data_IF_310002224248
#
_entry.id   IF_310002224248
#
_cell.length_a   1.000
_cell.length_b   1.000
_cell.length_c   1.000
_cell.angle_alpha   90.00
_cell.angle_beta   90.00
_cell.angle_gamma   90.00
#
_symmetry.space_group_name_H-M   'P 1'
#
loop_
_entity.id
_entity.type
_entity.pdbx_description
1 polymer ?
#
# COMPACT_ATOMS: atom_id res chain seq x y z
N UNK A 1 -17.05 30.71 12.38
CA UNK A 1 -15.67 30.57 11.84
C UNK A 1 -16.51 28.66 10.74
N UNK A 2 -15.92 29.40 9.30
CA UNK A 2 -16.25 28.27 8.27
C UNK A 2 -15.45 27.54 8.02
N UNK A 3 -15.74 26.47 8.50
CA UNK A 3 -14.39 25.46 7.98
C UNK A 3 -14.84 24.94 6.42
N UNK A 4 -13.31 25.38 5.94
CA UNK A 4 -13.04 25.21 4.64
C UNK A 4 -12.68 23.49 4.45
N UNK A 5 -13.39 22.60 4.05
CA UNK A 5 -13.19 21.57 3.92
C UNK A 5 -12.47 21.63 2.53
N UNK A 6 -11.53 20.70 2.22
CA UNK A 6 -10.94 20.59 1.23
C UNK A 6 -11.20 19.55 0.46
N UNK A 7 -12.16 19.90 -0.42
CA UNK A 7 -12.38 19.17 -1.80
C UNK A 7 -11.53 19.53 -2.87
N UNK A 8 -10.49 17.73 -2.78
CA UNK A 8 -10.11 17.83 -4.59
C UNK A 8 -11.31 17.77 -5.19
N UNK A 9 -11.03 18.37 -6.62
CA UNK A 9 -12.26 18.80 -7.57
C UNK A 9 -12.57 17.21 -7.74
N UNK A 10 -13.66 16.74 -7.68
CA UNK A 10 -13.97 15.47 -8.48
C UNK A 10 -14.74 16.33 -9.87
N UNK A 11 -14.05 15.84 -10.89
CA UNK A 11 -14.57 16.18 -11.87
C UNK A 11 -15.76 15.75 -12.16
N UNK A 12 -16.94 16.15 -12.55
CA UNK A 12 -18.33 15.37 -12.89
C UNK A 12 -17.67 15.18 -14.01
N UNK A 13 -17.92 13.92 -14.51
CA UNK A 13 -18.01 13.94 -15.73
C UNK A 13 -19.21 13.03 -16.23
N UNK A 14 -20.13 13.64 -17.32
CA UNK A 14 -21.68 12.95 -17.59
C UNK A 14 -21.58 11.91 -17.82
N UNK A 15 -22.18 10.74 -17.53
CA UNK A 15 -23.05 9.49 -18.64
C UNK A 15 -22.99 9.86 -19.62
N UNK A 16 -22.27 8.73 -20.86
CA UNK A 16 -22.81 9.12 -22.17
C UNK A 16 -22.62 7.55 -21.95
N UNK A 17 -24.52 7.47 -21.81
CA UNK A 17 -25.23 5.87 -22.24
C UNK A 17 -24.64 5.21 -23.54
N UNK A 18 -23.52 4.15 -23.94
CA UNK A 18 -23.44 3.61 -25.11
C UNK A 18 -24.41 2.18 -24.85
N UNK A 19 -25.13 2.10 -26.01
CA UNK A 19 -25.72 0.95 -26.07
C UNK A 19 -25.20 -0.04 -26.82
N UNK A 20 -24.54 -1.30 -25.95
CA UNK A 20 -24.10 -2.43 -27.00
C UNK A 20 -25.41 -3.56 -27.00
N UNK A 21 -25.32 -3.83 -28.44
CA UNK A 21 -26.66 -4.48 -29.05
C UNK A 21 -25.80 -5.77 -28.80
N UNK A 22 -26.56 -6.72 -28.02
CA UNK A 22 -26.81 -7.88 -28.39
C UNK A 22 -26.92 -9.10 -29.51
N UNK A 23 -25.56 -9.48 -30.63
CA UNK A 23 -25.61 -10.47 -31.27
C UNK A 23 -26.11 -11.88 -30.45
N UNK A 24 -27.16 -12.58 -30.92
CA UNK A 24 -27.21 -13.93 -30.38
C UNK A 24 -26.55 -14.84 -31.42
N UNK A 25 -25.21 -15.72 -31.42
CA UNK A 25 -24.87 -17.05 -31.92
C UNK A 25 -24.94 -17.64 -30.70
N UNK A 26 -25.26 -18.46 -31.00
CA UNK A 26 -25.97 -20.02 -30.24
C UNK A 26 -25.14 -21.46 -31.20
N UNK A 27 -24.15 -21.11 -31.16
CA UNK A 27 -23.32 -22.64 -31.28
C UNK A 27 -23.10 -23.65 -30.34
N UNK A 28 -24.52 -24.67 -30.25
CA UNK A 28 -24.20 -26.31 -29.56
C UNK A 28 -23.24 -26.45 -29.83
N UNK A 29 -22.54 -27.36 -29.02
CA UNK A 29 -21.27 -28.47 -28.34
C UNK A 29 -21.41 -28.75 -27.75
N UNK A 30 -21.94 -30.42 -27.61
CA UNK A 30 -21.80 -31.14 -26.83
C UNK A 30 -20.78 -31.45 -25.82
N UNK A 31 -21.14 -32.61 -24.38
CA UNK A 31 -20.46 -32.06 -23.41
C UNK A 31 -19.29 -32.74 -23.45
N UNK A 32 -17.97 -32.58 -23.18
CA UNK A 32 -16.98 -33.56 -22.90
C UNK A 32 -17.05 -34.64 -21.90
N UNK A 33 -16.39 -35.44 -22.66
CA UNK A 33 -16.26 -36.70 -21.82
C UNK A 33 -15.84 -37.01 -20.37
N UNK A 34 -16.17 -37.65 -19.47
CA UNK A 34 -15.40 -37.82 -18.31
C UNK A 34 -14.54 -38.24 -18.63
N UNK A 35 -13.37 -37.82 -17.40
CA UNK A 35 -12.04 -38.09 -16.94
C UNK A 35 -12.19 -39.55 -16.45
N UNK A 36 -11.47 -40.13 -17.22
CA UNK A 36 -10.86 -41.65 -16.92
C UNK A 36 -10.42 -41.64 -15.73
N UNK A 37 -10.32 -42.84 -14.48
CA UNK A 37 -9.74 -42.97 -13.20
C UNK A 37 -7.95 -42.77 -13.37
N UNK A 38 -7.63 -41.49 -12.75
CA UNK A 38 -5.98 -41.48 -12.60
C UNK A 38 -5.90 -42.41 -11.46
N UNK A 39 -4.74 -43.26 -11.78
CA UNK A 39 -4.23 -44.20 -10.81
C UNK A 39 -3.50 -43.38 -9.52
N UNK A 40 -4.27 -43.38 -8.30
CA UNK A 40 -3.33 -42.91 -7.13
C UNK A 40 -1.80 -43.41 -7.41
N UNK A 41 -0.91 -42.44 -7.58
CA UNK A 41 0.49 -42.57 -7.16
C UNK A 41 0.83 -42.55 -5.78
N UNK A 42 1.50 -43.68 -5.66
CA UNK A 42 1.74 -43.63 -4.28
C UNK A 42 2.46 -42.51 -3.37
N UNK A 43 2.11 -42.18 -2.22
CA UNK A 43 2.22 -40.91 -1.48
C UNK A 43 3.56 -40.93 -1.10
N UNK A 44 4.40 -39.86 -2.16
CA UNK A 44 5.75 -39.44 -1.48
C UNK A 44 5.58 -38.59 -0.22
N UNK A 45 6.35 -39.22 0.96
CA UNK A 45 6.04 -38.47 1.91
C UNK A 45 6.98 -38.03 1.53
N UNK A 46 7.06 -36.54 1.28
CA UNK A 46 7.98 -35.12 1.43
C UNK A 46 8.84 -35.26 2.69
N UNK A 47 9.99 -35.57 3.08
CA UNK A 47 10.59 -35.17 4.36
C UNK A 47 10.80 -33.87 4.02
N UNK A 48 9.98 -33.50 4.72
CA UNK A 48 9.91 -31.82 5.68
C UNK A 48 11.29 -31.54 6.11
N UNK A 49 12.24 -30.92 5.92
CA UNK A 49 13.79 -30.80 6.68
C UNK A 49 13.22 -30.28 8.24
N UNK A 50 13.44 -31.15 9.29
CA UNK A 50 13.44 -30.85 10.40
C UNK A 50 14.25 -29.40 10.82
N UNK A 51 14.40 -28.64 10.35
CA UNK A 51 15.49 -27.26 10.74
C UNK A 51 15.12 -26.34 9.30
N UNK A 52 14.34 -25.08 9.98
CA UNK A 52 13.85 -24.12 9.31
C UNK A 52 15.24 -23.41 8.69
N UNK A 53 15.30 -23.59 7.33
CA UNK A 53 16.29 -22.46 6.44
C UNK A 53 16.32 -21.21 7.46
N UNK A 54 17.71 -20.75 6.99
CA UNK A 54 18.12 -19.23 7.63
C UNK A 54 17.56 -18.69 6.78
N UNK A 55 16.56 -17.12 7.78
CA UNK A 55 15.87 -15.73 7.42
C UNK A 55 16.77 -15.60 6.17
N UNK A 56 16.56 -15.01 5.08
CA UNK A 56 17.31 -13.57 4.25
C UNK A 56 17.36 -12.59 4.93
N UNK A 57 18.27 -11.97 4.89
CA UNK A 57 18.72 -10.19 5.48
C UNK A 57 16.83 -9.35 5.14
N UNK A 58 16.60 -9.66 3.67
CA UNK A 58 15.03 -9.13 3.80
C UNK A 58 14.01 -9.88 4.70
N UNK A 59 14.04 -10.95 4.92
CA UNK A 59 13.16 -11.60 5.63
C UNK A 59 13.66 -10.87 7.14
N UNK A 60 14.24 -11.04 7.55
CA UNK A 60 14.96 -10.48 9.20
C UNK A 60 14.27 -9.15 8.68
N UNK A 61 14.44 -8.43 7.90
CA UNK A 61 14.35 -6.36 8.23
C UNK A 61 12.82 -6.85 8.21
N UNK A 62 12.05 -7.50 7.00
CA UNK A 62 10.94 -7.49 7.25
C UNK A 62 10.16 -7.51 8.71
N UNK A 63 10.62 -8.97 9.55
CA UNK A 63 10.65 -9.19 10.90
C UNK A 63 10.67 -7.75 11.71
N UNK A 64 11.52 -7.01 11.64
CA UNK A 64 11.88 -5.88 12.43
C UNK A 64 10.61 -4.75 12.10
N UNK A 65 10.01 -4.14 10.60
CA UNK A 65 9.22 -3.70 10.20
C UNK A 65 7.43 -4.10 10.84
N UNK A 66 7.21 -5.65 11.05
CA UNK A 66 6.34 -5.85 11.92
C UNK A 66 6.21 -5.32 12.92
N UNK A 67 7.39 -5.24 13.72
CA UNK A 67 7.66 -4.51 15.18
C UNK A 67 6.17 -2.85 15.24
N UNK A 68 6.25 -2.21 14.22
CA UNK A 68 5.75 -1.46 13.67
C UNK A 68 4.07 -1.84 13.92
N UNK A 69 3.30 -2.89 13.85
CA UNK A 69 2.33 -3.17 14.18
C UNK A 69 1.12 -2.35 15.48
N UNK A 70 0.30 -1.74 15.31
CA UNK A 70 -0.33 -0.86 15.92
C UNK A 70 -0.54 0.12 15.24
N UNK A 71 -1.44 0.87 16.29
CA UNK A 71 -2.18 2.59 16.23
C UNK A 71 -1.34 4.02 16.41
N UNK A 72 -1.08 4.22 15.41
CA UNK A 72 -0.06 5.78 15.76
C UNK A 72 -1.01 6.83 15.28
N UNK A 73 -0.32 8.01 16.17
CA UNK A 73 -0.61 9.70 15.45
C UNK A 73 0.09 10.29 15.53
N UNK A 74 0.11 11.49 14.93
CA UNK A 74 0.94 12.55 15.27
C UNK A 74 0.94 13.43 13.75
N UNK A 75 1.50 14.44 14.01
CA UNK A 75 1.79 15.49 13.14
C UNK A 75 2.24 15.12 11.80
N UNK A 76 1.53 15.93 10.76
CA UNK A 76 2.13 16.31 9.55
C UNK A 76 2.92 17.45 9.00
N UNK A 77 3.58 17.46 8.54
CA UNK A 77 4.54 18.87 7.74
C UNK A 77 4.92 18.20 6.29
N UNK A 78 4.15 19.42 5.31
CA UNK A 78 4.29 19.14 3.59
C UNK A 78 4.67 20.44 3.47
N UNK A 79 5.44 20.20 2.51
CA UNK A 79 5.69 21.44 1.41
C UNK A 79 4.31 21.26 0.42
N UNK A 80 3.49 20.50 -0.01
CA UNK A 80 2.48 20.79 -0.66
C UNK A 80 1.95 22.74 -0.28
N UNK A 81 1.77 23.06 -1.91
CA UNK A 81 1.67 24.50 -2.19
C UNK A 81 0.40 25.11 -1.51
N UNK A 82 -0.22 24.18 -1.43
CA UNK A 82 -1.79 24.94 -0.60
C UNK A 82 -1.41 24.59 0.77
N UNK A 83 -0.65 23.83 1.45
CA UNK A 83 -0.38 23.53 2.94
C UNK A 83 -0.82 24.51 4.02
N UNK A 84 -0.11 25.90 3.34
CA UNK A 84 -0.02 27.10 4.15
C UNK A 84 -1.42 28.01 4.44
N UNK A 85 -2.84 27.29 3.45
CA UNK A 85 -3.49 28.39 3.88
C UNK A 85 -4.68 27.03 4.62
N UNK A 86 -4.10 25.82 4.83
CA UNK A 86 -5.57 24.52 5.20
C UNK A 86 -4.79 24.49 6.96
N UNK A 87 -5.49 24.03 7.75
CA UNK A 87 -5.61 23.49 9.06
C UNK A 87 -5.13 21.83 8.84
N UNK A 88 -4.10 21.36 8.62
CA UNK A 88 -3.79 20.09 8.84
C UNK A 88 -3.87 19.41 9.64
N UNK A 89 -4.68 18.16 9.94
CA UNK A 89 -4.79 17.74 11.22
C UNK A 89 -3.52 16.78 11.37
N UNK A 90 -3.41 16.34 12.37
CA UNK A 90 -2.56 14.70 12.88
C UNK A 90 -3.17 13.91 11.52
N UNK A 91 -2.16 13.01 11.78
CA UNK A 91 -2.62 11.90 11.00
C UNK A 91 -3.29 10.84 11.93
N UNK A 92 -3.87 9.85 11.95
CA UNK A 92 -4.03 8.50 12.24
C UNK A 92 -3.64 7.39 11.56
N UNK A 93 -2.29 6.59 11.64
CA UNK A 93 -2.26 5.59 10.89
C UNK A 93 -2.04 4.33 12.11
N UNK A 94 -2.42 2.77 10.61
CA UNK A 94 -2.17 1.64 11.67
C UNK A 94 -1.83 0.97 10.83
N UNK A 95 -1.21 0.01 11.30
CA UNK A 95 0.13 -0.57 10.80
C UNK A 95 -0.76 -2.57 11.25
N UNK A 96 -0.64 -3.45 10.73
CA UNK A 96 -1.35 -4.63 10.58
C UNK A 96 -0.53 -5.55 9.88
N UNK A 97 -0.34 -6.57 11.11
CA UNK A 97 0.37 -7.70 10.48
C UNK A 97 -0.76 -8.93 10.07
N UNK A 98 -0.94 -9.37 8.56
CA UNK A 98 -1.95 -10.10 8.14
C UNK A 98 -1.11 -11.34 7.00
N UNK A 99 -1.57 -12.20 6.69
CA UNK A 99 -1.98 -13.43 5.86
C UNK A 99 -0.47 -13.91 6.12
N UNK A 100 -0.55 -14.37 7.51
CA UNK A 100 0.16 -15.41 8.23
C UNK A 100 1.61 -14.88 8.64
N UNK A 101 1.69 -13.18 8.42
CA UNK A 101 2.65 -12.86 8.39
C UNK A 101 3.66 -12.37 7.41
N UNK A 102 2.85 -12.43 6.47
CA UNK A 102 3.61 -12.18 4.88
C UNK A 102 3.81 -10.97 4.44
N UNK A 103 2.90 -10.14 5.00
CA UNK A 103 2.49 -8.80 4.36
C UNK A 103 1.62 -7.79 5.88
N UNK A 104 2.35 -6.57 5.97
CA UNK A 104 2.15 -5.35 6.81
C UNK A 104 0.90 -5.00 5.76
N UNK A 105 0.09 -4.40 6.15
CA UNK A 105 -0.82 -3.48 5.84
C UNK A 105 -0.67 -2.24 6.89
N UNK A 106 -0.20 -1.39 5.65
CA UNK A 106 -0.07 0.29 6.65
C UNK A 106 -0.99 1.45 5.66
N UNK A 107 -2.26 1.80 6.70
CA UNK A 107 -3.58 2.51 5.86
C UNK A 107 -3.42 4.19 7.07
N UNK A 108 -3.53 5.18 6.44
CA UNK A 108 -3.25 6.28 7.03
C UNK A 108 -4.66 7.43 6.76
N UNK A 109 -5.22 8.25 7.40
CA UNK A 109 -6.29 9.00 7.49
C UNK A 109 -5.98 10.21 8.87
N UNK A 110 -6.43 11.40 8.12
CA UNK A 110 -6.71 12.43 8.91
C UNK A 110 -7.25 11.93 10.34
N UNK A 111 -6.85 12.19 11.46
CA UNK A 111 -7.22 11.80 12.63
C UNK A 111 -8.53 12.00 12.93
N UNK A 112 -9.42 11.44 13.90
CA UNK A 112 -10.62 11.48 13.68
C UNK A 112 -11.80 11.81 12.78
N UNK A 113 -11.80 11.26 11.67
CA UNK A 113 -12.13 11.63 10.64
C UNK A 113 -12.83 9.63 10.01
N UNK A 114 -13.90 9.80 10.17
CA UNK A 114 -14.89 8.15 9.61
C UNK A 114 -14.13 7.66 9.04
N UNK A 115 -14.26 6.41 8.61
CA UNK A 115 -13.96 5.83 7.23
C UNK A 115 -15.34 6.08 6.33
N UNK A 116 -15.25 6.94 4.93
CA UNK A 116 -16.16 7.17 4.44
C UNK A 116 -15.29 7.19 3.20
N UNK A 117 -15.62 6.09 2.31
CA UNK A 117 -14.53 5.90 0.78
C UNK A 117 -15.37 7.02 -0.19
N UNK A 118 -16.49 7.20 0.23
CA UNK A 118 -16.96 8.52 -1.33
C UNK A 118 -16.65 9.89 -0.72
N UNK A 119 -16.16 10.27 0.44
CA UNK A 119 -15.75 11.67 1.00
C UNK A 119 -13.99 11.74 1.37
N UNK A 120 -13.24 10.33 1.52
CA UNK A 120 -12.29 10.73 1.95
C UNK A 120 -11.61 9.83 1.50
N UNK A 121 -10.19 10.15 0.76
CA UNK A 121 -9.18 9.13 0.73
C UNK A 121 -8.33 8.39 1.73
N UNK A 122 -8.08 7.46 1.54
CA UNK A 122 -7.93 6.46 2.81
C UNK A 122 -6.89 5.67 2.19
N UNK A 123 -5.68 5.97 2.33
CA UNK A 123 -4.78 5.50 1.18
C UNK A 123 -4.25 3.67 1.75
N UNK A 124 -3.93 3.11 1.11
CA UNK A 124 -3.44 1.75 1.39
C UNK A 124 -2.08 1.49 1.15
N UNK A 125 -1.45 0.83 1.95
CA UNK A 125 0.11 0.80 1.46
C UNK A 125 0.33 -0.97 1.92
N UNK A 126 1.06 -1.76 0.92
CA UNK A 126 1.23 -3.48 1.20
C UNK A 126 2.75 -3.44 1.39
N UNK A 127 2.94 -3.63 2.54
CA UNK A 127 4.56 -4.16 2.31
C UNK A 127 5.10 -5.45 2.46
N UNK A 128 5.62 -6.25 1.76
CA UNK A 128 5.95 -7.45 1.65
C UNK A 128 7.28 -7.72 1.30
N UNK A 129 7.66 -9.33 1.35
CA UNK A 129 9.00 -9.62 1.18
C UNK A 129 9.03 -10.48 -0.69
N UNK A 130 9.53 -10.28 -1.30
CA UNK A 130 9.53 -10.67 -3.01
C UNK A 130 11.21 -10.66 -3.31
N UNK A 131 10.86 -12.20 -4.05
CA UNK A 131 12.42 -12.35 -4.58
C UNK A 131 13.70 -12.15 -3.78
N UNK A 132 13.74 -12.23 -2.19
CA UNK A 132 14.24 -11.99 -1.60
C UNK A 132 14.61 -10.58 -1.70
N UNK A 133 13.36 -9.63 -1.40
CA UNK A 133 14.03 -8.13 -1.24
C UNK A 133 12.07 -7.27 -0.33
N UNK A 134 12.60 -6.37 0.19
CA UNK A 134 11.63 -5.64 0.52
C UNK A 134 10.84 -5.07 -0.35
N UNK A 135 9.38 -4.96 -0.59
CA UNK A 135 8.43 -4.13 -1.69
C UNK A 135 7.46 -3.47 -1.26
N UNK A 136 6.88 -2.80 -1.84
CA UNK A 136 5.63 -1.81 -1.28
C UNK A 136 4.97 -1.48 -2.43
N UNK A 137 3.62 -1.93 -2.43
CA UNK A 137 2.54 -1.34 -3.36
C UNK A 137 1.77 -0.44 -2.67
N UNK A 138 1.44 0.26 -2.73
CA UNK A 138 0.54 1.61 -2.53
C UNK A 138 -0.67 1.81 -3.75
N UNK A 139 -1.81 2.19 -2.89
CA UNK A 139 -3.15 2.45 -3.09
C UNK A 139 -3.71 3.81 -2.84
N UNK A 140 -3.86 4.86 -2.96
CA UNK A 140 -4.43 6.32 -3.08
C UNK A 140 -5.51 6.43 -3.82
N UNK A 141 -6.37 7.99 -3.69
CA UNK A 141 -7.41 8.35 -4.62
C UNK A 141 -6.77 8.73 -6.45
N UNK A 142 -5.66 8.45 -6.38
CA UNK A 142 -4.52 8.79 -7.52
C UNK A 142 -5.32 7.58 -8.50
N UNK A 143 -6.09 6.65 -8.31
CA UNK A 143 -6.39 5.25 -8.78
C UNK A 143 -5.37 4.89 -9.37
N UNK A 144 -3.65 4.84 -9.00
CA UNK A 144 -3.00 4.02 -9.77
C UNK A 144 -2.77 3.06 -8.51
N UNK A 145 -0.97 2.35 -9.16
CA UNK A 145 -0.38 1.57 -8.10
C UNK A 145 0.96 1.62 -8.29
N UNK A 146 1.63 2.48 -7.74
CA UNK A 146 3.16 2.38 -7.92
C UNK A 146 3.72 1.06 -6.64
N UNK A 147 4.88 0.77 -7.05
CA UNK A 147 5.03 0.02 -6.90
C UNK A 147 6.51 0.24 -6.56
N UNK A 148 7.40 -0.37 -5.73
CA UNK A 148 8.71 0.12 -4.88
C UNK A 148 9.13 -0.81 -4.52
N UNK A 149 11.11 -0.56 -4.08
CA UNK A 149 11.64 -1.90 -3.82
C UNK A 149 12.29 -1.18 -2.73
N UNK A 150 12.75 -2.32 -1.65
CA UNK A 150 13.42 -1.28 -0.04
C UNK A 150 14.64 -2.08 -0.18
N UNK A 151 15.43 -0.72 0.42
CA UNK A 151 17.04 -1.08 1.32
C UNK A 151 16.85 -0.96 2.82
N UNK A 152 17.61 -1.35 3.65
CA UNK A 152 17.45 -1.31 5.06
C UNK A 152 18.57 -0.72 5.17
N UNK A 153 19.18 0.52 6.22
CA UNK A 153 20.32 0.62 7.09
C UNK A 153 20.71 -0.43 7.46
N UNK A 154 22.44 -0.06 7.65
CA UNK A 154 22.90 -1.08 8.43
C UNK A 154 22.63 -1.73 9.83
N UNK A 155 22.23 -0.31 10.36
CA UNK A 155 21.68 -0.60 11.78
C UNK A 155 20.10 -1.04 12.12
N UNK A 156 19.33 -1.32 11.10
CA UNK A 156 17.98 -2.12 11.18
C UNK A 156 17.07 -1.47 11.20
N UNK A 157 17.07 0.06 11.16
CA UNK A 157 16.13 1.00 12.16
C UNK A 157 15.52 1.78 10.96
N UNK A 158 16.20 2.22 9.62
CA UNK A 158 15.68 3.23 8.50
C UNK A 158 15.82 2.03 7.04
N UNK A 159 14.15 1.97 6.83
CA UNK A 159 13.75 1.57 5.51
C UNK A 159 13.52 2.58 4.28
N UNK A 160 13.70 2.23 3.22
CA UNK A 160 13.56 3.44 2.77
C UNK A 160 13.50 2.50 0.87
N UNK A 161 12.26 2.61 0.74
CA UNK A 161 11.80 2.56 -0.16
C UNK A 161 11.70 3.52 -1.72
N UNK A 162 12.17 2.79 -2.74
CA UNK A 162 12.72 3.59 -4.06
C UNK A 162 11.44 2.99 -5.26
N UNK A 163 10.49 4.00 -6.34
CA UNK A 163 9.91 3.51 -7.39
C UNK A 163 10.24 2.42 -8.23
N UNK A 164 9.99 2.07 -8.96
CA UNK A 164 10.68 0.66 -9.18
C UNK A 164 9.54 0.52 -10.92
N UNK A 165 8.34 0.86 -10.61
CA UNK A 165 7.49 0.57 -11.71
C UNK A 165 5.72 1.45 -11.09
N UNK A 166 4.99 1.53 -12.29
CA UNK A 166 3.47 2.20 -12.28
C UNK A 166 2.49 1.38 -12.95
N UNK A 167 1.58 0.59 -12.17
CA UNK A 167 0.95 0.44 -13.04
C UNK A 167 -0.91 0.86 -12.72
N UNK A 168 -1.46 1.39 -14.13
CA UNK A 168 -2.27 2.44 -13.81
C UNK A 168 -2.31 3.62 -14.45
N UNK A 169 -3.05 4.54 -14.07
CA UNK A 169 -2.45 5.99 -15.28
C UNK A 169 -1.64 6.66 -14.37
N UNK A 170 -0.92 7.94 -14.73
CA UNK A 170 -0.18 8.74 -14.14
C UNK A 170 -0.55 10.17 -14.66
N UNK A 171 -1.97 10.52 -14.59
CA UNK A 171 -2.77 11.48 -14.88
C UNK A 171 -2.70 12.31 -13.72
N UNK A 172 -2.64 11.86 -12.46
CA UNK A 172 -2.40 12.68 -11.13
C UNK A 172 -1.53 12.60 -10.41
N UNK A 173 -0.46 11.84 -10.99
CA UNK A 173 1.04 11.72 -10.48
C UNK A 173 0.90 10.07 -9.30
N UNK A 174 2.26 10.26 -8.71
CA UNK A 174 1.87 8.93 -8.10
C UNK A 174 3.02 8.72 -6.78
N UNK A 175 2.62 8.57 -5.84
CA UNK A 175 3.62 7.74 -4.52
C UNK A 175 4.81 7.51 -5.44
N UNK A 176 6.22 8.42 -4.89
CA UNK A 176 7.43 7.79 -5.82
C UNK A 176 8.51 7.90 -4.73
N UNK A 177 8.38 7.68 -3.12
CA UNK A 177 9.89 7.29 -2.38
C UNK A 177 8.51 7.37 -1.11
N UNK A 178 9.60 6.57 -0.05
CA UNK A 178 8.66 6.27 0.98
C UNK A 178 10.07 5.78 2.06
N UNK A 179 10.13 6.85 3.06
CA UNK A 179 10.92 6.13 4.26
C UNK A 179 10.29 5.89 5.49
N UNK A 180 10.87 4.96 6.23
CA UNK A 180 10.25 4.24 7.78
C UNK A 180 11.42 4.65 8.36
N UNK A 181 11.43 5.09 9.86
CA UNK A 181 12.37 5.32 10.73
C UNK A 181 11.97 4.91 11.76
N UNK A 182 12.38 3.79 12.40
CA UNK A 182 12.26 3.78 13.73
C UNK A 182 12.79 4.47 14.95
N UNK A 183 12.50 5.39 15.64
CA UNK A 183 13.54 5.86 17.03
C UNK A 183 13.37 4.75 18.27
N UNK A 184 12.05 4.48 18.15
CA UNK A 184 11.89 3.58 19.39
C UNK A 184 10.99 2.65 18.97
N UNK A 185 10.19 1.97 20.23
CA UNK A 185 9.19 0.73 20.15
C UNK A 185 7.88 2.22 20.23
N UNK A 186 7.99 3.08 20.49
CA UNK A 186 6.46 3.80 20.30
C UNK A 186 6.50 5.02 19.67
N UNK A 187 7.87 5.13 18.76
CA UNK A 187 7.92 6.42 18.09
C UNK A 187 8.83 5.85 17.26
N UNK A 188 8.03 6.14 15.52
CA UNK A 188 8.95 6.10 14.20
C UNK A 188 8.76 7.20 13.39
N UNK A 189 9.53 8.04 12.24
CA UNK A 189 9.01 8.71 11.50
C UNK A 189 8.49 8.02 10.36
N UNK A 190 7.60 8.71 8.86
CA UNK A 190 7.61 8.53 7.91
C UNK A 190 7.87 9.68 6.97
N UNK A 191 8.97 9.44 5.47
CA UNK A 191 9.21 10.50 4.96
C UNK A 191 8.26 9.52 3.73
N UNK A 192 7.60 10.62 3.22
CA UNK A 192 6.74 10.20 1.66
C UNK A 192 6.83 11.27 0.91
N UNK A 193 7.24 10.97 -0.98
CA UNK A 193 7.55 12.20 -2.01
C UNK A 193 6.35 11.38 -2.88
N UNK A 194 5.39 12.48 -3.02
CA UNK A 194 4.61 12.17 -3.77
C UNK A 194 4.56 12.94 -5.29
N UNK A 195 5.33 12.22 -6.97
CA UNK A 195 5.75 12.54 -7.60
C UNK A 195 4.36 13.68 -8.69
N UNK A 196 4.07 15.02 -8.63
CA UNK A 196 3.12 15.28 -9.45
C UNK A 196 3.66 14.91 -10.98
N UNK A 197 2.50 15.00 -11.85
CA UNK A 197 2.60 15.59 -13.05
C UNK A 197 4.14 16.83 -13.72
N UNK A 198 4.49 16.30 -14.37
CA UNK A 198 5.41 17.02 -15.01
C UNK A 198 6.90 17.18 -14.08
N UNK A 199 7.20 15.80 -13.17
CA UNK A 199 8.48 15.88 -12.10
C UNK A 199 8.77 17.04 -11.14
N UNK A 200 7.47 17.15 -10.23
CA UNK A 200 7.14 18.02 -9.13
C UNK A 200 7.14 17.17 -8.21
N UNK A 201 8.49 17.21 -7.37
CA UNK A 201 7.62 16.43 -6.36
C UNK A 201 7.15 17.46 -5.36
N UNK A 202 6.21 16.55 -4.05
CA UNK A 202 5.90 17.23 -2.75
C UNK A 202 5.96 16.03 -1.84
N UNK A 203 6.79 16.77 -0.52
CA UNK A 203 6.99 16.20 0.54
C UNK A 203 5.99 16.02 1.82
N UNK A 204 5.92 14.93 2.31
CA UNK A 204 5.21 15.22 3.22
C UNK A 204 6.23 14.10 4.71
N UNK A 205 6.15 14.80 5.51
CA UNK A 205 6.71 14.11 7.19
C UNK A 205 5.75 13.85 8.19
N UNK A 206 5.67 12.77 8.82
CA UNK A 206 4.83 11.93 9.37
C UNK A 206 5.86 11.93 10.91
N UNK A 207 5.27 12.49 11.71
CA UNK A 207 6.03 11.85 13.33
C UNK A 207 4.95 11.93 14.18
N UNK A 208 5.07 10.17 14.21
CA UNK A 208 4.18 9.33 15.22
C UNK A 208 4.66 8.67 16.46
N UNK A 209 3.63 8.81 17.31
CA UNK A 209 3.65 8.31 18.32
C UNK A 209 2.51 7.07 18.87
N UNK A 210 3.15 6.08 19.28
CA UNK A 210 2.35 5.27 19.50
C UNK A 210 0.96 5.07 20.55
N UNK A 211 -0.41 4.57 20.13
CA UNK A 211 -1.69 5.12 20.42
C UNK A 211 -1.62 3.55 21.34
N UNK A 212 -1.50 2.89 20.69
CA UNK A 212 -2.37 1.60 20.93
C UNK A 212 -1.12 0.30 20.46
#
# INVERSE_FOLDING_TARGET
MKSLRILLPVALMALSTVAFAQSDAQKSSAPPAAPKPVAQSDGHKMDVPKTPAPKSEAQISFDTMKTLEGDWEGPVNTDMPVAASLDIKPLHVTMRVTSRGNVVVHEFQEANTPLDPAKYDHPVTMLYVDNDRLNLVHYCDAGNRPHMTGKVSPDGKTFEFEFVDLSGSNRYGHMYHAVFTIIDANHHTEDWTYMMPGDKPIHAHFDLQRTK
#
